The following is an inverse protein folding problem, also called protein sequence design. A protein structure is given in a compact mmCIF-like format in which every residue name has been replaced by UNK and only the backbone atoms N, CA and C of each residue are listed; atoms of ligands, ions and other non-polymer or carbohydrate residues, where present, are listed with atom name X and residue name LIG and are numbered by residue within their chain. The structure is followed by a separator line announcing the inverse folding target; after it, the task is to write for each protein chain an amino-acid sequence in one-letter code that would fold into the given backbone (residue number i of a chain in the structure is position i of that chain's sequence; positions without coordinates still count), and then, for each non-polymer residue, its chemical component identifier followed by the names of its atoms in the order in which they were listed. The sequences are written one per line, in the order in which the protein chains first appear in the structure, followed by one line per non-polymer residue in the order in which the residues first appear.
data_IF_876835468240
#
_entry.id   IF_876835468240
#
_cell.length_a   1.000
_cell.length_b   1.000
_cell.length_c   1.000
_cell.angle_alpha   90.00
_cell.angle_beta   90.00
_cell.angle_gamma   90.00
#
_symmetry.space_group_name_H-M   'P 1'
#
loop_
_entity.id
_entity.type
_entity.pdbx_description
1 polymer ?
#
# COMPACT_ATOMS: atom_id res chain seq x y z
N UNK A 1 -10.27 -6.88 -6.11
CA UNK A 1 -10.54 -5.63 -6.63
C UNK A 1 -9.27 -4.80 -6.71
N UNK A 2 -8.97 -3.87 -7.54
CA UNK A 2 -8.39 -3.27 -7.95
C UNK A 2 -8.39 -1.93 -7.41
N UNK A 3 -7.18 -1.09 -6.85
CA UNK A 3 -7.50 -0.07 -6.29
C UNK A 3 -6.42 0.68 -7.11
N UNK A 4 -6.41 2.19 -7.28
CA UNK A 4 -5.42 2.75 -7.79
C UNK A 4 -5.09 4.21 -6.95
N UNK A 5 -4.00 4.32 -6.45
CA UNK A 5 -3.24 5.27 -5.75
C UNK A 5 -2.78 6.37 -6.18
N UNK A 6 -3.40 7.57 -6.12
CA UNK A 6 -2.27 8.68 -7.34
C UNK A 6 -1.67 9.29 -5.93
N UNK A 7 -0.27 9.87 -6.51
CA UNK A 7 0.64 10.01 -4.99
C UNK A 7 0.59 11.42 -5.21
N UNK A 8 0.42 12.25 -4.25
CA UNK A 8 0.34 13.73 -3.61
C UNK A 8 2.03 14.26 -3.53
N UNK A 9 2.91 13.08 -3.11
CA UNK A 9 4.00 13.56 -2.99
C UNK A 9 4.70 12.18 -3.70
N UNK A 10 6.47 12.06 -3.29
CA UNK A 10 7.45 11.65 -4.07
C UNK A 10 6.53 9.91 -3.59
N UNK A 11 6.21 9.78 -2.24
CA UNK A 11 5.76 8.21 -2.27
C UNK A 11 4.90 7.95 -0.95
N UNK A 12 4.10 7.12 -0.94
CA UNK A 12 3.30 6.59 0.35
C UNK A 12 3.58 5.77 1.13
N UNK A 13 3.13 5.74 2.03
CA UNK A 13 3.80 4.72 3.43
C UNK A 13 3.16 3.43 3.22
N UNK A 14 3.41 2.26 3.16
CA UNK A 14 2.92 0.94 2.83
C UNK A 14 1.70 0.99 3.68
N UNK A 15 1.78 1.36 5.00
CA UNK A 15 0.14 0.94 5.75
C UNK A 15 -0.81 2.47 5.72
N UNK A 16 -0.10 3.40 5.27
CA UNK A 16 -1.11 4.72 4.83
C UNK A 16 -1.45 4.29 3.20
N UNK A 17 -1.18 3.11 2.42
CA UNK A 17 -1.62 2.78 1.33
C UNK A 17 -2.62 2.33 1.29
N UNK A 18 -2.47 0.98 2.53
CA UNK A 18 -3.81 -0.06 3.09
C UNK A 18 -5.08 1.05 3.37
N UNK A 19 -4.94 1.86 4.53
CA UNK A 19 -5.98 2.85 4.91
C UNK A 19 -6.73 3.05 3.83
N UNK A 20 -5.53 3.88 2.80
CA UNK A 20 -6.52 5.02 1.83
C UNK A 20 -6.59 3.82 0.66
N UNK A 21 -6.75 3.26 0.51
CA UNK A 21 -7.47 2.38 -0.27
C UNK A 21 -8.05 1.42 0.76
N UNK A 22 -8.67 1.69 1.48
CA UNK A 22 -9.78 0.76 2.34
C UNK A 22 -9.80 -0.50 3.10
N UNK A 23 -8.45 -0.89 2.94
CA UNK A 23 -8.85 -2.79 3.14
C UNK A 23 -8.06 -2.69 4.94
N UNK A 24 -7.79 -1.77 5.31
CA UNK A 24 -7.79 -1.67 6.72
C UNK A 24 -8.05 -0.41 7.45
N UNK A 25 -9.36 -0.08 8.34
CA UNK A 25 -9.68 0.97 8.82
C UNK A 25 -8.94 1.55 10.01
N UNK A 26 -7.44 1.04 10.00
CA UNK A 26 -6.79 1.84 11.05
C UNK A 26 -5.29 1.65 10.94
N UNK A 27 -4.14 2.50 11.55
CA UNK A 27 -2.94 2.46 11.80
C UNK A 27 -2.75 1.00 12.29
N UNK A 28 -3.35 0.75 13.29
CA UNK A 28 -2.72 -0.12 14.50
C UNK A 28 -3.29 -1.48 13.03
N UNK A 29 -4.02 -1.97 12.63
CA UNK A 29 -4.91 -2.84 11.32
C UNK A 29 -3.76 -2.89 10.49
N UNK A 30 -3.25 -2.03 9.92
CA UNK A 30 -2.10 -2.01 9.30
C UNK A 30 -1.25 -2.73 9.65
N UNK A 31 -0.44 -2.33 10.92
CA UNK A 31 0.08 -2.76 11.61
C UNK A 31 0.62 -4.32 11.74
N UNK A 32 -0.81 -4.65 12.55
CA UNK A 32 -1.22 -6.67 12.58
C UNK A 32 -0.51 -7.24 10.85
N UNK A 33 -1.62 -6.82 10.00
CA UNK A 33 -1.53 -7.51 8.79
C UNK A 33 -0.14 -7.76 8.33
N UNK A 34 0.44 -6.39 8.06
CA UNK A 34 1.86 -6.47 7.52
C UNK A 34 2.88 -7.13 8.58
N UNK A 35 3.00 -6.80 10.01
CA UNK A 35 3.69 -7.94 10.15
C UNK A 35 3.41 -9.14 10.83
N UNK A 36 2.28 -9.86 10.15
CA UNK A 36 1.86 -10.98 10.11
C UNK A 36 2.18 -11.70 8.94
N UNK A 37 2.88 -10.61 7.83
CA UNK A 37 3.62 -11.46 6.46
C UNK A 37 2.15 -11.57 5.37
N UNK A 38 0.95 -11.00 6.01
CA UNK A 38 -0.43 -11.10 4.87
C UNK A 38 0.01 -9.72 3.40
N UNK A 39 0.65 -8.94 3.80
CA UNK A 39 1.28 -8.13 2.28
C UNK A 39 2.27 -8.05 1.68
N UNK A 40 2.29 -8.12 0.36
CA UNK A 40 2.99 -8.03 -0.67
C UNK A 40 3.23 -6.87 -1.39
N UNK A 41 4.68 -6.68 -1.83
CA UNK A 41 5.00 -5.06 -2.19
C UNK A 41 5.70 -5.73 -3.59
N UNK A 42 5.23 -5.64 -4.89
CA UNK A 42 5.82 -6.09 -6.07
C UNK A 42 6.18 -7.92 -5.88
N UNK A 43 5.28 -8.20 -5.32
CA UNK A 43 5.63 -9.90 -5.30
C UNK A 43 6.30 -9.97 -3.83
N UNK A 44 6.76 -9.75 -3.20
CA UNK A 44 7.72 -9.86 -2.18
C UNK A 44 6.52 -9.41 -0.41
N UNK A 45 6.84 -10.87 0.51
CA UNK A 45 6.20 -10.23 1.70
C UNK A 45 7.11 -8.83 1.97
N UNK A 46 6.47 -7.79 2.51
CA UNK A 46 7.08 -6.92 3.35
C UNK A 46 6.08 -6.83 4.57
N UNK A 47 7.40 -6.22 6.01
CA UNK A 47 6.81 -6.53 6.97
C UNK A 47 6.58 -5.23 7.39
N UNK A 48 7.43 -4.30 7.03
CA UNK A 48 7.74 -2.79 7.80
C UNK A 48 6.09 -1.71 6.86
N UNK A 49 5.72 -1.52 8.15
CA UNK A 49 4.47 -0.50 8.06
C UNK A 49 5.08 0.73 7.00
N UNK A 50 6.23 1.00 7.68
CA UNK A 50 6.93 2.09 7.31
C UNK A 50 7.63 2.03 5.44
N UNK A 51 7.91 1.10 5.15
CA UNK A 51 8.15 0.94 3.62
C UNK A 51 7.43 2.06 2.85
N UNK A 52 8.08 3.15 2.46
CA UNK A 52 7.74 3.84 1.28
C UNK A 52 7.62 3.07 -0.42
N UNK A 53 6.34 3.59 -0.51
CA UNK A 53 5.79 3.19 -2.04
C UNK A 53 6.22 4.40 -2.94
N UNK A 54 6.56 3.89 -3.93
CA UNK A 54 6.82 5.20 -5.30
C UNK A 54 5.78 5.05 -6.46
N UNK A 55 5.85 5.79 -7.46
CA UNK A 55 5.31 5.15 -8.42
C UNK A 55 6.14 3.97 -9.32
N UNK A 56 4.96 3.03 -9.39
CA UNK A 56 5.40 1.82 -9.86
C UNK A 56 4.95 0.72 -8.98
N UNK A 57 4.72 1.05 -8.18
CA UNK A 57 5.11 -0.05 -7.09
C UNK A 57 3.71 -0.68 -7.06
N UNK A 58 3.60 -2.25 -6.77
CA UNK A 58 2.22 -2.55 -6.60
C UNK A 58 1.84 -3.82 -5.19
N UNK A 59 1.30 -3.13 -4.24
CA UNK A 59 0.47 -3.98 -3.14
C UNK A 59 -0.48 -4.98 -3.08
N UNK A 60 -0.13 -6.01 -2.64
CA UNK A 60 -1.28 -7.37 -2.71
C UNK A 60 -1.66 -7.41 -1.29
N UNK A 61 -2.91 -7.33 -0.83
CA UNK A 61 -3.60 -7.95 0.25
C UNK A 61 -4.58 -8.52 -0.08
N UNK A 62 -4.79 -9.39 0.87
CA UNK A 62 -5.67 -10.24 0.95
C UNK A 62 -7.00 -10.65 -0.48
N UNK A 63 -6.54 -10.81 -1.53
CA UNK A 63 -6.74 -10.67 -3.43
C UNK A 63 -6.96 -9.45 -3.43
N UNK A 64 -6.43 -8.44 -2.97
CA UNK A 64 -6.75 -7.05 -3.62
C UNK A 64 -5.62 -6.59 -3.72
N UNK A 65 -5.66 -5.93 -5.09
CA UNK A 65 -4.38 -4.91 -5.53
C UNK A 65 -4.61 -3.63 -5.40
N UNK A 66 -3.26 -3.12 -4.74
CA UNK A 66 -3.35 -1.76 -4.80
C UNK A 66 -1.83 -1.02 -6.26
N UNK A 67 -2.49 -0.45 -6.79
CA UNK A 67 -1.68 0.24 -7.98
C UNK A 67 -1.08 1.34 -7.34
N UNK A 68 0.13 1.89 -7.34
CA UNK A 68 0.56 3.13 -7.12
C UNK A 68 1.27 3.89 -8.02
N UNK A 69 0.17 4.97 -8.38
CA UNK A 69 0.90 5.57 -10.23
C UNK A 69 1.17 7.16 -9.52
N UNK A 70 1.78 7.93 -10.43
CA UNK A 70 2.16 9.13 -10.18
C UNK A 70 1.53 10.37 -10.34
N UNK A 71 1.46 11.44 -10.01
CA UNK A 71 0.20 12.15 -9.94
C UNK A 71 0.32 13.06 -11.19
N UNK A 72 -0.31 12.94 -12.27
CA UNK A 72 -0.74 13.11 -13.47
C UNK A 72 -1.22 14.79 -12.94
N UNK A 73 -1.45 15.42 -12.61
CA UNK A 73 -2.17 16.64 -12.48
C UNK A 73 -1.57 17.80 -12.64
N UNK A 74 -1.43 18.24 -13.89
CA UNK A 74 -0.56 19.38 -14.64
C UNK A 74 -0.92 20.41 -14.77
#
# INVERSE_FOLDING_TARGET
MEEIIYLREDFIKLGQALKAAGLVESGVDAKFVINDGLVKVNGNVEIQRGKKLYAGDKVEFDGNIIKIEANNDN
#
